data_IF_971123158205
#
_entry.id   IF_971123158205
#
_cell.length_a   1.000
_cell.length_b   1.000
_cell.length_c   1.000
_cell.angle_alpha   90.00
_cell.angle_beta   90.00
_cell.angle_gamma   90.00
#
_symmetry.space_group_name_H-M   'P 1'
#
loop_
_entity.id
_entity.type
_entity.pdbx_description
1 polymer ?
#
# COMPACT_ATOMS: atom_id res chain seq x y z
N UNK A 1 13.77 -16.44 -8.58
CA UNK A 1 13.15 -15.73 -7.42
C UNK A 1 13.17 -14.32 -7.62
N UNK A 2 11.71 -13.68 -7.26
CA UNK A 2 11.31 -12.17 -6.94
C UNK A 2 11.97 -11.25 -5.42
N UNK A 3 12.61 -10.30 -5.60
CA UNK A 3 12.46 -9.22 -4.63
C UNK A 3 11.40 -8.07 -4.86
N UNK A 4 11.34 -8.01 -3.62
CA UNK A 4 9.94 -7.36 -3.17
C UNK A 4 10.45 -6.23 -2.38
N UNK A 5 9.93 -5.02 -2.76
CA UNK A 5 9.93 -3.72 -2.04
C UNK A 5 8.53 -2.87 -1.84
N UNK A 6 7.81 -2.97 -0.56
CA UNK A 6 6.58 -2.75 -0.20
C UNK A 6 6.53 -1.37 0.65
N UNK A 7 5.91 -0.07 -0.36
CA UNK A 7 5.35 1.17 0.12
C UNK A 7 3.84 1.30 1.03
N UNK A 8 4.03 1.52 1.65
CA UNK A 8 2.67 1.42 2.60
C UNK A 8 2.63 2.65 3.63
N UNK A 9 1.21 3.13 4.38
CA UNK A 9 1.47 3.88 5.56
C UNK A 9 1.80 2.39 6.76
N UNK A 10 3.22 2.42 7.16
CA UNK A 10 3.46 1.65 7.75
C UNK A 10 4.76 2.30 8.35
N UNK A 11 4.93 1.71 10.10
CA UNK A 11 5.52 1.94 11.58
C UNK A 11 5.07 3.25 11.88
N UNK A 12 3.87 3.51 11.76
CA UNK A 12 2.70 4.68 12.18
C UNK A 12 1.89 3.84 13.07
N UNK A 13 2.25 2.62 13.72
CA UNK A 13 1.24 2.11 15.02
C UNK A 13 -0.04 2.35 14.05
N UNK A 14 -0.23 2.67 12.73
CA UNK A 14 -1.93 2.48 12.75
C UNK A 14 -2.73 0.86 12.48
N UNK A 15 -3.19 0.48 13.32
CA UNK A 15 -3.46 -0.91 13.32
C UNK A 15 -4.45 -0.77 11.79
N UNK A 16 -4.99 -0.42 11.04
CA UNK A 16 -5.85 -1.16 9.97
C UNK A 16 -4.33 -1.29 8.86
N UNK A 17 -3.51 -0.12 8.59
CA UNK A 17 -2.51 -0.26 8.07
C UNK A 17 -1.22 -1.15 8.10
N UNK A 18 -0.98 -1.59 9.57
CA UNK A 18 -0.18 -2.53 10.27
C UNK A 18 -0.73 -3.80 9.51
N UNK A 19 -2.03 -3.92 10.14
CA UNK A 19 -2.85 -5.08 9.50
C UNK A 19 -2.87 -5.75 8.37
N UNK A 20 -2.95 -4.58 7.43
CA UNK A 20 -2.89 -4.63 5.63
C UNK A 20 -1.20 -4.83 5.21
N UNK A 21 -0.44 -4.50 6.15
CA UNK A 21 1.19 -5.04 5.87
C UNK A 21 1.19 -6.22 6.06
N UNK A 22 0.13 -6.53 7.14
CA UNK A 22 0.72 -8.20 7.55
C UNK A 22 0.06 -9.09 6.74
N UNK A 23 -0.42 -8.81 5.89
CA UNK A 23 -1.70 -9.88 5.09
C UNK A 23 -0.81 -9.64 4.04
N UNK A 24 -0.49 -8.44 3.34
CA UNK A 24 0.78 -8.45 1.90
C UNK A 24 1.92 -9.18 2.54
N UNK A 25 2.77 -9.12 3.18
CA UNK A 25 3.43 -9.92 3.65
C UNK A 25 3.77 -11.15 3.76
N UNK A 26 2.48 -11.78 4.38
CA UNK A 26 2.67 -13.16 4.35
C UNK A 26 1.67 -13.84 2.82
N UNK A 27 0.72 -13.05 2.43
CA UNK A 27 1.08 -13.49 0.43
C UNK A 27 2.04 -13.38 0.24
N UNK A 28 3.33 -12.35 0.22
CA UNK A 28 4.24 -12.40 -0.84
C UNK A 28 5.47 -13.48 -0.83
N UNK A 29 5.16 -13.72 1.00
CA UNK A 29 5.94 -15.37 1.50
C UNK A 29 5.55 -16.34 1.14
N UNK A 30 3.94 -16.33 1.04
CA UNK A 30 3.48 -17.66 0.63
C UNK A 30 3.68 -17.80 -1.22
N UNK A 31 3.44 -16.66 -1.76
CA UNK A 31 4.41 -16.94 -3.29
C UNK A 31 5.69 -16.69 -3.18
N UNK A 32 6.67 -17.32 -2.74
CA UNK A 32 7.59 -18.03 -2.49
C UNK A 32 9.08 -16.01 -2.85
N UNK A 33 8.47 -15.66 -2.08
CA UNK A 33 9.47 -14.28 -2.85
C UNK A 33 10.75 -14.53 -1.90
N UNK A 34 12.03 -14.00 -2.61
CA UNK A 34 13.12 -14.23 -2.14
C UNK A 34 13.52 -13.27 -1.11
N UNK A 35 12.97 -12.00 -1.19
CA UNK A 35 13.79 -11.00 -0.40
C UNK A 35 11.94 -10.05 -0.05
N UNK A 36 11.44 -9.36 0.74
CA UNK A 36 10.74 -8.51 1.00
C UNK A 36 11.16 -7.53 1.71
N UNK A 37 11.24 -6.33 1.42
CA UNK A 37 11.38 -5.25 1.94
C UNK A 37 10.43 -4.19 2.69
N UNK A 38 10.17 -3.79 3.74
CA UNK A 38 9.41 -2.30 3.74
C UNK A 38 9.77 -1.11 3.90
N UNK A 39 9.20 -0.45 3.54
CA UNK A 39 9.90 1.18 3.26
C UNK A 39 8.51 2.06 4.86
N UNK A 40 9.09 1.64 5.56
CA UNK A 40 8.82 2.20 7.26
C UNK A 40 8.97 3.74 7.47
N UNK A 41 8.45 3.95 8.88
CA UNK A 41 8.84 5.06 9.31
C UNK A 41 9.63 5.02 11.01
N UNK A 42 9.12 3.48 11.26
CA UNK A 42 10.41 2.80 12.14
C UNK A 42 10.67 1.38 11.67
N UNK A 43 11.92 1.67 10.96
CA UNK A 43 12.16 -0.08 10.41
C UNK A 43 12.85 -0.54 11.28
N UNK A 44 13.31 -0.91 12.15
CA UNK A 44 13.72 -1.59 13.30
C UNK A 44 12.30 -2.23 13.90
N UNK A 45 11.39 -1.97 14.53
CA UNK A 45 10.25 -2.46 14.91
C UNK A 45 8.74 -3.17 13.79
N UNK A 46 9.22 -2.40 12.52
CA UNK A 46 8.60 -3.37 11.38
C UNK A 46 9.41 -4.16 11.26
N UNK A 47 10.57 -4.68 10.68
CA UNK A 47 11.39 -5.47 10.75
C UNK A 47 11.36 -6.69 11.87
N UNK A 48 11.02 -6.01 13.07
CA UNK A 48 10.86 -7.26 14.03
C UNK A 48 9.38 -7.87 13.93
N UNK A 49 8.35 -6.99 13.57
CA UNK A 49 7.54 -7.41 14.11
C UNK A 49 6.93 -8.44 12.44
N UNK A 50 7.59 -8.11 11.58
CA UNK A 50 7.07 -8.77 10.15
C UNK A 50 7.74 -9.90 9.92
N UNK A 51 9.18 -10.10 10.58
CA UNK A 51 10.46 -11.13 10.32
C UNK A 51 10.56 -10.71 8.86
N UNK A 52 10.94 -9.45 8.26
CA UNK A 52 11.37 -9.05 7.15
C UNK A 52 11.70 -7.99 6.79
N UNK A 53 12.70 -7.52 5.96
CA UNK A 53 13.82 -6.71 6.46
C UNK A 53 13.04 -4.96 6.05
N UNK A 54 13.14 -3.87 6.78
CA UNK A 54 12.96 -2.96 6.64
C UNK A 54 14.08 -1.73 6.28
N UNK A 55 13.19 -0.46 5.77
CA UNK A 55 14.15 0.56 5.15
C UNK A 55 13.61 1.99 5.63
N UNK A 56 14.52 3.04 6.23
CA UNK A 56 13.70 4.17 6.44
C UNK A 56 12.78 4.71 4.95
N UNK A 57 12.31 5.41 5.30
CA UNK A 57 11.14 6.37 4.37
C UNK A 57 11.84 7.05 2.96
N UNK A 58 13.10 7.63 3.56
CA UNK A 58 13.92 8.31 2.70
C UNK A 58 14.82 7.77 1.84
N UNK A 59 15.28 5.96 2.31
CA UNK A 59 16.16 5.07 1.59
C UNK A 59 15.62 4.54 0.71
N UNK A 60 14.08 4.70 0.26
CA UNK A 60 13.32 4.06 -0.55
C UNK A 60 14.38 3.73 -2.08
N UNK A 61 14.82 4.65 -1.88
CA UNK A 61 15.44 5.06 -4.14
C UNK A 61 16.44 3.18 -3.92
N UNK A 62 17.15 3.34 -2.91
CA UNK A 62 18.00 2.13 -2.90
C UNK A 62 17.62 1.26 -2.66
N UNK A 63 16.56 0.73 -1.84
CA UNK A 63 15.80 -0.41 -2.25
C UNK A 63 14.88 -0.77 -3.09
N UNK A 64 14.36 0.27 -3.91
CA UNK A 64 13.32 -0.17 -5.13
C UNK A 64 14.75 -0.41 -6.29
N UNK A 65 15.92 -0.04 -6.19
CA UNK A 65 16.93 -0.35 -6.88
C UNK A 65 17.46 -1.74 -7.36
N UNK A 66 17.61 -2.11 -6.14
CA UNK A 66 17.97 -3.24 -5.48
C UNK A 66 16.53 -4.77 -5.44
N UNK A 67 15.53 -4.27 -5.63
CA UNK A 67 14.44 -5.12 -6.38
C UNK A 67 14.12 -5.48 -7.95
N UNK A 68 12.81 -6.20 -7.62
CA UNK A 68 12.47 -6.35 -9.07
C UNK A 68 10.58 -5.60 -9.12
N UNK A 69 10.02 -5.62 -7.77
CA UNK A 69 8.74 -5.32 -7.95
C UNK A 69 8.68 -4.67 -6.76
N UNK A 70 7.58 -3.35 -6.93
CA UNK A 70 7.74 -2.41 -6.11
C UNK A 70 6.20 -2.70 -5.71
N UNK A 71 5.65 -3.09 -4.65
CA UNK A 71 4.14 -2.75 -4.56
C UNK A 71 3.76 -1.91 -3.62
N UNK A 72 2.93 -1.00 -4.62
CA UNK A 72 2.46 -0.33 -3.04
C UNK A 72 1.00 -0.77 -2.79
N UNK A 73 1.52 -1.00 -1.03
CA UNK A 73 0.51 -1.70 -0.76
C UNK A 73 -0.45 -0.97 -0.26
N UNK A 74 -1.96 -1.38 0.08
CA UNK A 74 -2.95 -1.39 0.77
C UNK A 74 -3.58 0.45 1.67
N UNK A 75 -4.55 0.73 2.58
CA UNK A 75 -4.67 1.62 2.48
C UNK A 75 -5.20 2.75 1.61
N UNK A 76 -5.49 3.91 1.80
CA UNK A 76 -5.88 5.14 0.62
C UNK A 76 -4.68 5.77 0.67
N UNK A 77 -3.75 5.44 -0.11
CA UNK A 77 -2.71 6.24 -0.47
C UNK A 77 -1.75 7.54 -0.73
N UNK A 78 -2.98 6.94 -2.28
CA UNK A 78 -3.12 8.04 -3.63
C UNK A 78 -4.35 8.63 -3.24
N UNK A 79 -4.52 9.99 -2.84
CA UNK A 79 -5.01 10.92 -2.20
C UNK A 79 -4.71 11.84 -1.76
N UNK A 80 -5.46 13.03 -2.05
CA UNK A 80 -4.92 14.48 -1.59
C UNK A 80 -5.87 15.12 -0.14
N UNK A 81 -6.89 14.55 0.29
CA UNK A 81 -7.59 14.87 0.85
C UNK A 81 -6.76 15.03 2.42
N UNK A 82 -6.05 14.41 2.93
CA UNK A 82 -5.44 14.54 4.07
C UNK A 82 -4.23 15.44 3.89
N UNK A 83 -3.22 15.20 2.60
CA UNK A 83 -2.36 16.08 2.07
C UNK A 83 -1.99 15.60 1.24
N UNK A 84 -1.36 17.00 0.63
CA UNK A 84 -1.01 17.06 -1.37
C UNK A 84 0.28 16.08 -1.00
N UNK A 85 1.25 16.53 0.07
CA UNK A 85 2.78 16.31 0.16
C UNK A 85 2.78 14.52 0.31
N UNK A 86 1.91 14.08 0.89
CA UNK A 86 2.03 12.63 1.32
C UNK A 86 1.47 11.73 0.33
N UNK A 87 0.73 12.35 -1.02
CA UNK A 87 0.42 12.24 -2.26
C UNK A 87 1.69 12.33 -2.80
N UNK A 88 2.32 13.33 -3.30
CA UNK A 88 3.34 13.19 -3.59
C UNK A 88 4.30 12.12 -3.38
N UNK A 89 4.64 11.93 -1.89
CA UNK A 89 5.58 11.20 -1.47
C UNK A 89 5.53 9.67 -2.01
N UNK A 90 4.20 9.31 -1.92
CA UNK A 90 3.68 8.04 -2.54
C UNK A 90 4.33 7.76 -4.02
N UNK A 91 3.66 8.79 -4.72
CA UNK A 91 3.53 9.21 -6.09
C UNK A 91 5.44 9.07 -6.61
N UNK A 92 6.52 10.09 -5.71
CA UNK A 92 7.58 9.57 -5.96
C UNK A 92 8.34 8.04 -5.83
N UNK A 93 7.37 7.59 -4.57
CA UNK A 93 8.29 6.20 -4.48
C UNK A 93 7.68 5.30 -6.16
N UNK A 94 6.72 5.88 -6.52
CA UNK A 94 6.34 4.86 -7.58
C UNK A 94 6.79 5.26 -9.14
N UNK A 95 7.35 7.16 -9.31
CA UNK A 95 7.62 7.50 -9.99
C UNK A 95 9.64 6.32 -10.04
N UNK A 96 10.00 6.34 -8.72
CA UNK A 96 11.24 5.98 -8.54
C UNK A 96 11.08 4.07 -9.34
N UNK A 97 10.29 3.87 -9.23
CA UNK A 97 10.29 2.20 -9.37
C UNK A 97 10.07 2.21 -11.05
N UNK A 98 9.20 2.86 -11.61
CA UNK A 98 8.87 3.40 -12.77
C UNK A 98 10.46 3.62 -13.61
N UNK A 99 11.13 4.52 -13.02
CA UNK A 99 12.35 5.03 -13.74
C UNK A 99 13.54 4.46 -13.82
N UNK A 100 13.49 3.38 -12.82
CA UNK A 100 14.49 2.32 -12.82
C UNK A 100 14.48 1.28 -13.36
N UNK A 101 13.15 1.27 -14.11
CA UNK A 101 12.37 -0.14 -15.17
C UNK A 101 11.87 -1.60 -14.07
N UNK A 102 11.37 -0.64 -12.96
CA UNK A 102 11.11 -2.10 -12.36
C UNK A 102 9.39 -2.39 -12.50
N UNK A 103 9.11 -3.28 -12.42
CA UNK A 103 7.48 -3.94 -12.02
C UNK A 103 6.95 -2.97 -11.08
N UNK A 104 5.61 -2.45 -11.36
CA UNK A 104 5.24 -1.70 -10.22
C UNK A 104 3.47 -2.53 -10.09
N UNK A 105 3.58 -2.93 -8.97
CA UNK A 105 1.82 -3.46 -8.12
C UNK A 105 1.13 -2.18 -7.59
N UNK A 106 -0.32 -2.31 -7.74
CA UNK A 106 -0.94 -1.28 -6.61
C UNK A 106 -1.88 -2.54 -6.40
N UNK A 107 -1.54 -2.49 -4.92
CA UNK A 107 -2.70 -3.44 -4.08
C UNK A 107 -3.59 -3.18 -3.34
N UNK A 108 -5.08 -3.63 -3.72
CA UNK A 108 -5.80 -3.60 -2.93
C UNK A 108 -6.35 -2.05 -2.14
N UNK A 109 -6.06 -1.14 -3.10
CA UNK A 109 -5.59 0.21 -2.72
C UNK A 109 -7.50 0.94 -2.83
N UNK A 110 -7.90 1.82 -1.65
CA UNK A 110 -8.65 2.88 -2.16
C UNK A 110 -7.85 4.19 -2.83
N UNK A 111 -8.49 4.32 -4.34
CA UNK A 111 -7.76 5.59 -4.52
C UNK A 111 -8.80 6.69 -4.74
N UNK A 112 -8.35 7.98 -4.56
CA UNK A 112 -8.78 9.32 -4.42
C UNK A 112 -9.76 9.22 -2.81
N UNK A 113 -10.81 10.36 -2.80
CA UNK A 113 -11.10 11.48 -3.59
C UNK A 113 -9.01 12.54 -3.69
N UNK A 114 -9.41 12.87 -5.53
CA UNK A 114 -7.80 13.69 -5.51
C UNK A 114 -8.35 14.93 -6.16
N UNK A 115 -8.52 16.02 -5.50
CA UNK A 115 -8.61 17.23 -5.59
C UNK A 115 -8.16 18.20 -6.54
N UNK A 116 -6.13 18.19 -6.45
CA UNK A 116 -5.50 18.81 -7.47
C UNK A 116 -5.31 18.09 -8.50
N UNK A 117 -5.64 19.44 -9.85
CA UNK A 117 -5.77 18.80 -10.84
C UNK A 117 -4.21 18.17 -11.27
N UNK A 118 -3.09 18.73 -10.70
CA UNK A 118 -1.86 17.99 -10.72
C UNK A 118 -1.95 16.60 -9.86
N UNK A 119 -1.96 16.64 -9.61
CA UNK A 119 -2.38 15.22 -8.65
C UNK A 119 -3.07 14.55 -9.33
N UNK A 120 -4.25 15.16 -9.72
CA UNK A 120 -4.99 13.77 -10.64
C UNK A 120 -4.25 13.28 -12.33
N UNK A 121 -3.64 14.64 -12.73
CA UNK A 121 -2.38 14.26 -13.72
C UNK A 121 -1.68 13.40 -13.50
N UNK A 122 -0.71 13.45 -12.17
CA UNK A 122 0.46 12.29 -12.07
C UNK A 122 -0.34 11.14 -11.49
N UNK A 123 -1.21 11.06 -10.87
CA UNK A 123 -1.13 9.47 -10.48
C UNK A 123 -1.93 8.98 -11.71
N UNK A 124 -2.93 9.21 -12.72
CA UNK A 124 -3.44 8.77 -13.75
C UNK A 124 -2.02 8.08 -14.74
N UNK A 125 -0.98 9.25 -14.80
CA UNK A 125 0.07 8.77 -15.41
C UNK A 125 0.54 7.74 -14.99
N UNK A 126 1.16 7.92 -13.71
CA UNK A 126 2.04 6.44 -13.08
C UNK A 126 0.98 4.96 -12.65
N UNK A 127 -0.29 4.87 -12.81
CA UNK A 127 -1.37 4.26 -13.10
C UNK A 127 -1.30 3.47 -14.11
N UNK A 128 -1.00 4.35 -15.08
CA UNK A 128 -1.13 3.71 -16.46
C UNK A 128 0.42 3.04 -16.83
N UNK A 129 0.91 3.29 -15.70
CA UNK A 129 2.55 2.28 -16.28
C UNK A 129 2.33 1.13 -15.30
N UNK A 130 1.59 1.20 -14.17
CA UNK A 130 2.15 0.12 -13.28
C UNK A 130 0.95 -1.36 -14.01
N UNK A 131 1.49 -2.58 -13.70
CA UNK A 131 1.74 -3.78 -14.49
C UNK A 131 0.22 -4.34 -13.81
N UNK A 132 -0.08 -4.77 -12.55
CA UNK A 132 -1.60 -4.54 -11.77
C UNK A 132 -2.45 -4.20 -11.14
N UNK A 133 -2.74 -3.98 -10.73
CA UNK A 133 -3.96 -3.05 -10.49
C UNK A 133 -5.26 -3.35 -9.56
N UNK A 134 -5.05 -3.40 -8.11
CA UNK A 134 -6.53 -3.58 -7.62
C UNK A 134 -6.71 -3.34 -6.69
N UNK A 135 -8.07 -2.78 -6.54
CA UNK A 135 -9.12 -1.83 -5.99
C UNK A 135 -9.69 -2.35 -4.87
N UNK A 136 -10.35 -1.86 -3.55
CA UNK A 136 -11.16 -2.34 -2.47
C UNK A 136 -11.97 -2.02 -2.81
N UNK A 137 -12.52 -0.84 -3.25
CA UNK A 137 -13.71 -0.41 -3.75
C UNK A 137 -14.41 0.18 -5.26
N UNK A 138 -15.62 0.26 -5.33
CA UNK A 138 -16.12 0.48 -6.69
C UNK A 138 -15.74 2.06 -6.91
N UNK A 139 -15.70 2.96 -5.48
CA UNK A 139 -15.30 4.49 -6.03
C UNK A 139 -14.29 4.58 -6.90
N UNK A 140 -12.94 3.85 -6.37
CA UNK A 140 -11.51 3.94 -6.81
C UNK A 140 -11.72 3.04 -8.17
N UNK A 141 -12.66 2.00 -8.36
CA UNK A 141 -12.80 1.18 -9.33
C UNK A 141 -12.86 2.23 -10.51
N UNK A 142 -14.21 3.15 -10.31
CA UNK A 142 -14.91 3.89 -11.45
C UNK A 142 -13.94 5.42 -12.11
N UNK A 143 -13.66 5.26 -10.69
CA UNK A 143 -12.60 6.98 -11.01
C UNK A 143 -11.58 6.35 -12.07
N UNK A 144 -10.76 5.54 -12.13
CA UNK A 144 -9.63 4.42 -12.80
C UNK A 144 -10.42 3.96 -14.02
N UNK A 145 -11.17 3.63 -14.02
CA UNK A 145 -11.83 3.61 -15.36
C UNK A 145 -12.48 4.36 -16.43
N UNK A 146 -12.89 5.62 -15.64
CA UNK A 146 -12.76 7.32 -16.31
C UNK A 146 -11.85 7.70 -16.61
N UNK A 147 -10.91 7.55 -15.86
CA UNK A 147 -9.11 7.42 -16.66
C UNK A 147 -8.65 6.63 -17.88
N UNK A 148 -9.17 5.64 -18.07
CA UNK A 148 -9.15 4.36 -19.30
C UNK A 148 -8.23 3.37 -18.64
N UNK A 149 -8.33 3.02 -17.10
CA UNK A 149 -7.43 1.95 -16.79
C UNK A 149 -8.08 1.11 -15.63
N UNK A 150 -7.53 -0.12 -16.42
CA UNK A 150 -8.58 -1.32 -15.76
C UNK A 150 -8.05 -1.54 -14.51
N UNK A 151 -8.88 -2.35 -13.49
CA UNK A 151 -8.77 -2.48 -12.26
C UNK A 151 -9.28 -3.59 -11.31
N UNK A 152 -8.84 -4.49 -11.02
CA UNK A 152 -9.26 -5.49 -10.37
C UNK A 152 -10.19 -5.08 -8.67
N UNK A 153 -10.99 -5.66 -9.06
CA UNK A 153 -12.24 -4.95 -7.78
C UNK A 153 -11.91 -6.40 -7.11
N UNK A 154 -11.28 -6.00 -5.47
CA UNK A 154 -10.85 -6.78 -4.53
C UNK A 154 -11.44 -6.84 -3.48
N UNK A 155 -11.52 -8.21 -2.18
CA UNK A 155 -12.11 -7.64 -1.06
C UNK A 155 -10.58 -6.92 -0.24
N UNK A 156 -10.90 -5.83 0.87
CA UNK A 156 -10.11 -5.30 1.52
C UNK A 156 -9.25 -6.47 2.25
N UNK A 157 -7.88 -6.19 2.76
CA UNK A 157 -6.84 -7.47 2.38
C UNK A 157 -6.97 -7.98 4.35
N UNK A 158 -7.51 -6.93 4.98
CA UNK A 158 -7.91 -7.10 6.47
C UNK A 158 -8.80 -8.15 6.91
N UNK A 159 -10.00 -8.40 5.55
CA UNK A 159 -10.65 -10.01 5.91
C UNK A 159 -10.17 -11.08 5.56
N UNK A 160 -8.85 -11.27 5.45
CA UNK A 160 -8.07 -12.26 5.47
C UNK A 160 -7.23 -12.42 6.58
N UNK A 161 -7.32 -11.94 7.21
CA UNK A 161 -6.50 -12.17 8.87
C UNK A 161 -7.82 -13.06 9.56
N UNK A 162 -6.61 -14.07 9.68
CA UNK A 162 -7.02 -15.03 10.83
C UNK A 162 -7.04 -14.38 12.25
N UNK A 163 -8.09 -14.05 12.94
CA UNK A 163 -8.54 -13.45 14.05
C UNK A 163 -8.49 -14.85 14.79
N UNK A 164 -7.96 -14.31 16.14
CA UNK A 164 -7.63 -15.53 17.28
C UNK A 164 -9.16 -15.37 17.65
N UNK A 165 -9.94 -17.11 18.07
CA UNK A 165 -10.90 -17.33 18.78
C UNK A 165 -11.02 -16.82 20.15
N UNK A 166 -11.36 -15.56 20.34
CA UNK A 166 -11.87 -15.27 21.60
C UNK A 166 -12.38 -15.82 21.99
N UNK A 167 -12.60 -15.96 23.84
CA UNK A 167 -13.86 -16.62 24.23
C UNK A 167 -14.85 -14.77 24.43
N UNK A 168 -16.58 -15.32 24.52
CA UNK A 168 -17.22 -14.51 24.61
C UNK A 168 -17.71 -14.05 25.86
N UNK A 169 -17.21 -12.59 26.18
CA UNK A 169 -16.61 -11.94 27.34
C UNK A 169 -17.90 -11.36 27.42
N UNK A 170 -19.40 -11.00 26.91
CA UNK A 170 -20.13 -10.21 27.47
C UNK A 170 -20.27 -8.63 27.17
N UNK A 171 -18.73 -8.17 27.00
CA UNK A 171 -18.41 -6.92 26.92
C UNK A 171 -18.31 -6.18 25.50
N UNK A 172 -19.28 -5.27 25.03
CA UNK A 172 -19.29 -4.61 23.88
C UNK A 172 -18.31 -3.34 23.62
N UNK A 173 -17.37 -3.45 22.71
CA UNK A 173 -16.37 -2.29 22.62
C UNK A 173 -17.16 -1.78 21.59
N UNK A 174 -17.06 -0.33 21.60
CA UNK A 174 -17.60 1.26 20.82
C UNK A 174 -16.24 1.83 20.69
N UNK A 175 -16.01 1.99 19.50
CA UNK A 175 -14.94 3.26 19.03
C UNK A 175 -15.82 4.20 18.02
N UNK A 176 -15.21 5.32 18.63
CA UNK A 176 -16.26 6.20 17.91
C UNK A 176 -15.02 7.29 17.16
N UNK A 177 -15.21 7.24 15.94
CA UNK A 177 -14.01 8.48 15.36
C UNK A 177 -14.81 9.67 14.55
N UNK A 178 -13.86 10.92 14.98
CA UNK A 178 -14.55 11.93 14.49
C UNK A 178 -14.24 12.04 13.09
N UNK A 179 -15.26 11.82 12.06
CA UNK A 179 -14.64 12.22 10.40
C UNK A 179 -15.23 13.13 9.87
N UNK A 180 -14.04 14.33 9.73
CA UNK A 180 -14.14 15.92 8.87
C UNK A 180 -15.37 15.42 8.05
#
# INVERSE_FOLDING_TARGET
MTKYVVSGYIGFDNFGDEAIAKVLVDRLKHEGAEKITLISSNPEKTAKLYGVEACPMLKFFDSIKNSDVLVSGGGSLLQDVTSFKSLLYYLCVIYAAIILGKKVEIYSQGIGPINSGLGRMLTRFALKQAQKISVRDRKSQELLKSWGIDAELVKDPIFSLELPVKKKTGVAGIQLRNYP
#
